data_IF_181450228466
#
_entry.id   IF_181450228466
#
_cell.length_a   1.000
_cell.length_b   1.000
_cell.length_c   1.000
_cell.angle_alpha   90.00
_cell.angle_beta   90.00
_cell.angle_gamma   90.00
#
_symmetry.space_group_name_H-M   'P 1'
#
loop_
_entity.id
_entity.type
_entity.pdbx_description
1 polymer ?
#
# COMPACT_ATOMS: atom_id res chain seq x y z
N UNK A 1 3.89 -36.50 66.26
CA UNK A 1 3.01 -35.61 67.45
C UNK A 1 4.02 -34.18 66.57
N UNK A 2 3.31 -32.98 66.47
CA UNK A 2 3.76 -31.99 65.78
C UNK A 2 4.98 -31.72 64.97
N UNK A 3 5.13 -30.14 64.31
CA UNK A 3 5.32 -30.39 62.96
C UNK A 3 6.56 -29.55 62.41
N UNK A 4 7.07 -29.51 60.60
CA UNK A 4 7.90 -28.48 60.26
C UNK A 4 7.70 -28.19 58.94
N UNK A 5 6.64 -27.48 58.43
CA UNK A 5 6.95 -26.34 57.13
C UNK A 5 7.84 -26.81 55.70
N UNK A 6 6.62 -26.80 55.12
CA UNK A 6 7.30 -26.29 53.77
C UNK A 6 6.66 -25.12 53.08
N UNK A 7 6.96 -23.87 52.47
CA UNK A 7 6.29 -23.29 51.74
C UNK A 7 5.87 -23.38 50.05
N UNK A 8 4.97 -23.08 49.40
CA UNK A 8 5.50 -22.71 47.97
C UNK A 8 5.80 -22.17 47.30
N UNK A 9 6.85 -22.06 46.75
CA UNK A 9 7.58 -21.00 45.74
C UNK A 9 6.84 -21.15 44.57
N UNK A 10 5.97 -19.79 44.31
CA UNK A 10 5.15 -19.50 43.55
C UNK A 10 6.33 -19.08 42.09
N UNK A 11 6.46 -20.44 41.14
CA UNK A 11 7.15 -20.27 39.97
C UNK A 11 6.43 -19.52 39.03
N UNK A 12 6.51 -18.18 38.83
CA UNK A 12 5.56 -17.47 38.10
C UNK A 12 6.29 -17.84 36.38
N UNK A 13 5.53 -18.59 35.50
CA UNK A 13 6.16 -18.41 34.29
C UNK A 13 5.75 -17.20 33.68
N UNK A 14 7.08 -16.82 32.82
CA UNK A 14 7.25 -15.73 31.85
C UNK A 14 6.85 -16.19 30.64
N UNK A 15 5.58 -16.50 30.09
CA UNK A 15 5.52 -15.93 29.09
C UNK A 15 6.43 -15.37 28.31
N UNK A 16 7.47 -15.66 27.70
CA UNK A 16 8.25 -14.55 26.64
C UNK A 16 7.51 -14.39 25.34
N UNK A 17 6.30 -13.93 25.27
CA UNK A 17 5.75 -13.50 23.88
C UNK A 17 6.61 -12.81 23.18
N UNK A 18 7.34 -13.51 21.95
CA UNK A 18 8.16 -13.09 21.53
C UNK A 18 7.52 -12.40 20.50
N UNK A 19 7.02 -10.75 20.25
CA UNK A 19 6.75 -9.65 19.88
C UNK A 19 7.93 -9.48 18.42
N UNK A 20 7.27 -10.08 17.55
CA UNK A 20 7.78 -9.29 16.48
C UNK A 20 7.27 -7.64 16.17
N UNK A 21 8.14 -7.50 16.02
CA UNK A 21 8.21 -5.91 15.71
C UNK A 21 7.32 -5.73 14.77
N UNK A 22 6.05 -5.10 14.76
CA UNK A 22 5.03 -4.58 13.65
C UNK A 22 5.39 -3.38 13.71
N UNK A 23 6.23 -2.29 12.36
CA UNK A 23 6.34 -0.43 12.03
C UNK A 23 5.24 0.06 11.91
N UNK A 24 3.73 -0.83 12.35
CA UNK A 24 2.36 -0.10 12.60
C UNK A 24 1.77 -0.21 13.72
N UNK A 25 2.87 -0.65 14.86
CA UNK A 25 2.32 -0.35 16.51
C UNK A 25 2.60 1.09 16.59
N UNK A 26 1.33 1.43 17.16
CA UNK A 26 1.59 2.26 17.90
C UNK A 26 2.93 2.77 18.48
N UNK A 27 3.73 2.24 19.35
CA UNK A 27 4.72 2.19 19.93
C UNK A 27 6.00 3.43 19.29
N UNK A 28 5.94 3.09 18.00
CA UNK A 28 6.84 3.75 17.26
C UNK A 28 6.65 5.77 16.68
N UNK A 29 5.22 5.29 17.19
CA UNK A 29 4.63 6.85 17.16
C UNK A 29 4.52 7.47 18.81
N UNK A 30 4.44 6.73 19.48
CA UNK A 30 4.58 7.23 20.98
C UNK A 30 6.14 7.68 21.57
N UNK A 31 7.20 7.66 20.92
CA UNK A 31 8.43 8.26 20.91
C UNK A 31 8.50 9.14 20.39
N UNK A 32 8.55 10.24 19.89
CA UNK A 32 8.50 11.04 18.60
C UNK A 32 6.83 12.20 18.97
N UNK A 33 6.42 11.72 18.95
CA UNK A 33 4.88 12.80 18.36
C UNK A 33 4.67 13.79 20.00
N UNK A 34 4.34 15.25 19.69
CA UNK A 34 3.46 15.78 20.66
C UNK A 34 2.29 14.67 21.24
N UNK A 35 1.77 15.03 22.46
CA UNK A 35 1.18 14.16 23.28
C UNK A 35 -0.31 14.51 21.97
N UNK A 36 -0.85 15.87 21.68
CA UNK A 36 -1.74 15.96 20.70
C UNK A 36 -1.91 15.00 19.44
N UNK A 37 -1.18 14.54 18.60
CA UNK A 37 -0.38 13.43 18.15
C UNK A 37 -1.42 12.22 18.75
N UNK A 38 -1.42 11.46 19.72
CA UNK A 38 -2.03 10.51 20.13
C UNK A 38 -3.06 10.36 19.80
N UNK A 39 -4.42 10.93 19.90
CA UNK A 39 -5.74 11.14 19.32
C UNK A 39 -5.60 10.59 18.08
N UNK A 40 -4.88 10.94 16.73
CA UNK A 40 -4.74 10.54 15.61
C UNK A 40 -4.27 9.45 15.15
N UNK A 41 -3.48 8.96 16.48
CA UNK A 41 -2.55 7.65 15.94
C UNK A 41 -3.36 6.43 15.74
N UNK A 42 -4.71 6.08 15.97
CA UNK A 42 -5.64 4.53 15.32
C UNK A 42 -6.36 5.05 13.80
N UNK A 43 -6.31 6.22 13.99
CA UNK A 43 -7.14 6.64 12.98
C UNK A 43 -5.05 6.39 11.46
N UNK A 44 -4.65 7.23 11.69
CA UNK A 44 -3.16 7.11 11.05
C UNK A 44 -2.82 5.20 10.84
N UNK A 45 -3.11 4.77 11.59
CA UNK A 45 -2.69 3.05 11.66
C UNK A 45 -3.69 2.70 10.71
N UNK A 46 -5.02 2.81 10.93
CA UNK A 46 -6.14 2.63 9.87
C UNK A 46 -6.19 3.22 8.43
N UNK A 47 -5.66 4.43 8.20
CA UNK A 47 -5.95 4.76 7.44
C UNK A 47 -4.31 4.33 6.02
N UNK A 48 -3.25 4.21 6.89
CA UNK A 48 -2.37 3.65 6.27
C UNK A 48 -1.80 1.82 5.89
N UNK A 49 -3.18 1.32 6.46
CA UNK A 49 -3.72 -0.22 6.09
C UNK A 49 -4.58 -0.16 5.37
N UNK A 50 -5.55 0.92 5.08
CA UNK A 50 -6.31 0.70 3.59
C UNK A 50 -5.50 1.17 2.73
N UNK A 51 -4.41 2.19 2.57
CA UNK A 51 -3.46 3.07 1.80
C UNK A 51 -2.43 1.03 1.50
N UNK A 52 -2.15 -0.03 1.78
CA UNK A 52 -1.40 -1.39 1.68
C UNK A 52 -2.54 -1.74 0.90
N UNK A 53 -3.79 -2.05 1.79
CA UNK A 53 -5.28 -2.66 1.29
C UNK A 53 -4.98 -2.13 -0.49
N UNK A 54 -5.15 -1.01 -0.46
CA UNK A 54 -5.62 -0.80 -2.23
C UNK A 54 -4.17 -1.17 -2.57
N UNK A 55 -3.30 -0.75 -2.10
CA UNK A 55 -1.64 -1.80 -2.90
C UNK A 55 -1.93 -3.27 -3.33
N UNK A 56 -2.24 -3.79 -2.59
CA UNK A 56 -2.37 -5.05 -3.09
C UNK A 56 -3.35 -5.32 -3.98
N UNK A 57 -4.75 -4.37 -3.84
CA UNK A 57 -5.80 -4.44 -5.00
C UNK A 57 -4.94 -3.82 -6.51
N UNK A 58 -4.45 -3.02 -6.19
CA UNK A 58 -3.78 -2.56 -7.65
C UNK A 58 -2.35 -3.57 -8.49
N UNK A 59 -1.64 -4.13 -7.62
CA UNK A 59 -0.98 -4.98 -7.87
C UNK A 59 -1.02 -6.57 -7.88
N UNK A 60 -2.64 -6.84 -7.82
CA UNK A 60 -2.49 -8.33 -7.47
C UNK A 60 -2.73 -9.03 -8.47
N UNK A 61 -2.63 -8.71 -9.56
CA UNK A 61 -2.05 -9.46 -11.16
C UNK A 61 -0.41 -8.82 -11.58
N UNK A 62 0.08 -8.39 -10.84
CA UNK A 62 1.50 -8.11 -10.97
C UNK A 62 2.68 -8.64 -10.64
N UNK A 63 3.89 -9.02 -11.16
CA UNK A 63 4.66 -10.25 -10.65
C UNK A 63 5.18 -9.59 -9.30
N UNK A 64 5.31 -8.32 -8.75
CA UNK A 64 5.39 -7.86 -7.70
C UNK A 64 3.50 -7.65 -6.79
N UNK A 65 3.42 -7.91 -5.98
CA UNK A 65 2.03 -7.77 -5.33
C UNK A 65 1.49 -7.49 -4.13
N UNK A 66 2.74 -6.44 -4.12
CA UNK A 66 2.72 -5.73 -2.07
C UNK A 66 2.47 -6.46 -1.37
N UNK A 67 3.18 -7.56 -1.09
CA UNK A 67 3.63 -8.19 -0.11
C UNK A 67 3.83 -7.88 1.15
N UNK A 68 3.42 -9.37 2.17
CA UNK A 68 3.05 -8.36 3.17
C UNK A 68 4.54 -7.07 4.12
N UNK A 69 5.57 -7.88 3.95
CA UNK A 69 6.78 -7.36 4.57
C UNK A 69 7.09 -5.49 4.01
N UNK A 70 5.96 -5.76 3.01
CA UNK A 70 6.01 -3.79 2.32
C UNK A 70 5.17 -3.34 3.41
N UNK A 71 4.48 -4.03 4.66
CA UNK A 71 3.57 -2.79 5.67
C UNK A 71 5.02 -2.42 6.36
N UNK A 72 5.91 -2.79 6.65
CA UNK A 72 7.38 -1.93 7.06
C UNK A 72 7.37 -0.73 6.77
N UNK A 73 7.20 0.78 6.60
CA UNK A 73 7.10 1.13 6.32
C UNK A 73 8.81 2.31 7.18
N UNK A 74 8.84 1.62 8.33
CA UNK A 74 9.83 2.12 9.07
C UNK A 74 11.91 1.62 8.74
N UNK A 75 12.40 2.45 8.11
CA UNK A 75 13.53 2.64 8.07
C UNK A 75 14.39 1.53 8.51
N UNK A 76 14.19 0.83 9.69
CA UNK A 76 15.61 0.43 10.43
C UNK A 76 15.04 -1.33 10.00
N UNK A 77 13.99 -1.63 9.70
CA UNK A 77 14.00 -3.15 9.04
C UNK A 77 13.25 -3.31 7.88
N UNK A 78 12.61 -2.19 6.97
CA UNK A 78 11.71 -1.92 6.04
C UNK A 78 12.15 -2.48 4.86
N UNK A 79 11.64 -1.97 3.90
CA UNK A 79 12.11 -1.86 2.39
C UNK A 79 13.45 -1.12 1.94
N UNK A 80 14.66 -1.11 2.26
CA UNK A 80 15.66 -0.39 1.72
C UNK A 80 15.61 0.19 0.37
N UNK A 81 15.34 -0.41 -0.31
CA UNK A 81 15.02 -0.36 -2.23
C UNK A 81 14.67 1.17 -2.52
N UNK A 82 14.62 2.16 -2.91
CA UNK A 82 14.38 3.00 -3.84
C UNK A 82 13.76 2.43 -5.09
N UNK A 83 12.96 1.41 -5.32
CA UNK A 83 12.32 1.11 -6.71
C UNK A 83 11.39 1.71 -6.59
N UNK A 84 10.75 1.60 -8.05
CA UNK A 84 9.41 1.71 -8.33
C UNK A 84 8.21 1.79 -7.41
N UNK A 85 8.22 0.48 -7.39
CA UNK A 85 7.30 -0.24 -6.11
C UNK A 85 7.34 0.58 -4.93
N UNK A 86 8.58 0.96 -4.31
CA UNK A 86 8.95 1.95 -2.97
C UNK A 86 7.95 3.08 -3.37
N UNK A 87 8.06 3.69 -4.36
CA UNK A 87 7.80 4.63 -4.54
C UNK A 87 6.23 4.54 -4.70
N UNK A 88 5.32 4.32 -5.35
CA UNK A 88 4.08 3.64 -4.58
C UNK A 88 3.69 3.48 -3.29
N UNK A 89 3.97 3.01 -3.02
CA UNK A 89 3.86 2.49 -1.44
C UNK A 89 4.21 3.85 -0.32
N UNK A 90 4.86 4.74 -0.97
CA UNK A 90 4.63 5.64 0.27
C UNK A 90 3.69 6.67 -0.31
N UNK A 91 3.54 7.12 -1.74
CA UNK A 91 2.77 7.42 -1.85
C UNK A 91 1.12 7.28 -1.37
N UNK A 92 1.24 5.60 -1.68
CA UNK A 92 -0.27 5.30 -1.03
C UNK A 92 -0.93 5.29 0.15
N UNK A 93 0.14 5.36 1.02
CA UNK A 93 0.12 5.02 2.41
C UNK A 93 0.03 6.38 3.11
N UNK A 94 0.59 7.71 2.35
CA UNK A 94 0.12 9.02 2.40
C UNK A 94 -0.74 9.39 2.36
N UNK A 95 -1.32 8.62 1.16
CA UNK A 95 -2.76 9.13 0.55
C UNK A 95 -3.72 8.68 1.57
N UNK A 96 -3.72 7.24 1.87
CA UNK A 96 -4.38 6.49 2.75
C UNK A 96 -4.68 7.29 4.12
N UNK A 97 -3.39 7.70 4.67
CA UNK A 97 -3.62 8.65 6.23
C UNK A 97 -4.43 10.06 6.09
N UNK A 98 -4.20 10.61 4.99
CA UNK A 98 -4.56 12.14 4.81
C UNK A 98 -6.29 11.55 4.39
N UNK A 99 -6.69 10.43 3.62
CA UNK A 99 -7.89 10.56 3.60
C UNK A 99 -8.97 9.79 4.47
N UNK A 100 -8.33 8.83 5.50
CA UNK A 100 -9.33 8.40 6.48
C UNK A 100 -8.96 9.39 7.78
N UNK A 101 -7.87 10.57 7.74
CA UNK A 101 -8.01 11.32 8.26
C UNK A 101 -9.23 12.54 8.08
N UNK A 102 -8.89 12.90 7.06
CA UNK A 102 -9.96 13.76 6.16
C UNK A 102 -11.34 13.11 6.17
N UNK A 103 -12.00 11.98 6.31
CA UNK A 103 -13.36 11.62 6.25
C UNK A 103 -13.45 11.27 8.01
N UNK A 104 -12.78 10.87 9.13
CA UNK A 104 -13.08 11.07 10.22
C UNK A 104 -13.40 12.35 10.53
N UNK A 105 -12.73 13.32 10.26
CA UNK A 105 -13.25 14.95 10.55
C UNK A 105 -14.36 14.98 10.04
N UNK A 106 -14.95 14.78 8.63
CA UNK A 106 -16.53 15.69 8.37
C UNK A 106 -17.14 14.40 8.80
N UNK A 107 -16.83 13.17 9.61
CA UNK A 107 -18.00 12.36 10.14
C UNK A 107 -18.00 12.96 12.03
N UNK A 108 -17.25 13.88 12.07
CA UNK A 108 -17.62 14.27 13.71
C UNK A 108 -16.78 13.76 14.40
N UNK A 109 -16.09 12.57 14.19
CA UNK A 109 -15.09 11.92 15.44
C UNK A 109 -13.93 12.24 16.37
N UNK A 110 -13.79 14.21 15.62
CA UNK A 110 -12.89 14.32 16.10
C UNK A 110 -13.46 15.96 16.40
N UNK A 111 -13.17 15.84 17.98
CA UNK A 111 -13.34 17.36 18.10
C UNK A 111 -13.23 18.64 18.14
N UNK A 112 -11.95 18.50 17.22
CA UNK A 112 -10.88 19.69 17.13
C UNK A 112 -10.52 20.22 16.07
N UNK A 113 -11.68 19.57 14.80
CA UNK A 113 -11.27 19.52 13.55
C UNK A 113 -13.30 19.61 12.88
N UNK A 114 -13.00 19.90 11.59
CA UNK A 114 -14.47 19.76 10.78
C UNK A 114 -14.66 20.00 10.02
N UNK A 115 -15.89 20.40 8.77
CA UNK A 115 -16.25 20.32 7.25
C UNK A 115 -15.40 22.03 7.22
N UNK A 116 -14.94 21.94 5.76
CA UNK A 116 -14.29 23.51 5.30
C UNK A 116 -15.44 23.81 4.96
N UNK A 117 -15.91 25.15 5.71
CA UNK A 117 -16.67 25.92 5.86
C UNK A 117 -16.48 27.25 4.77
N UNK A 118 -15.15 27.23 4.62
CA UNK A 118 -14.45 28.47 3.23
C UNK A 118 -15.69 29.12 2.37
N UNK A 119 -16.07 28.17 1.73
CA UNK A 119 -17.08 28.69 0.76
C UNK A 119 -18.69 28.76 1.01
N UNK A 120 -19.38 27.76 2.29
CA UNK A 120 -20.51 27.99 2.77
C UNK A 120 -21.17 28.84 2.10
N UNK A 121 -22.76 28.77 1.52
CA UNK A 121 -23.64 30.19 1.18
C UNK A 121 -22.94 30.90 -0.17
N UNK A 122 -21.78 30.44 -0.40
CA UNK A 122 -21.72 31.43 -1.34
C UNK A 122 -21.82 30.71 -2.96
N UNK A 123 -22.72 31.36 -4.15
CA UNK A 123 -22.86 30.97 -5.34
C UNK A 123 -21.94 30.47 -5.77
N UNK A 124 -22.13 29.46 -6.30
CA UNK A 124 -21.29 28.50 -6.86
C UNK A 124 -21.53 28.67 -8.58
N UNK A 125 -22.28 29.37 -9.01
CA UNK A 125 -22.61 29.05 -10.50
C UNK A 125 -24.15 29.36 -10.84
N UNK A 126 -24.87 29.13 -11.91
CA UNK A 126 -26.02 29.48 -12.41
C UNK A 126 -26.93 28.38 -11.65
N UNK A 127 -27.84 28.64 -10.76
CA UNK A 127 -28.70 27.14 -10.48
C UNK A 127 -28.22 26.41 -9.48
N UNK A 128 -27.07 26.95 -8.15
CA UNK A 128 -26.70 26.31 -7.39
C UNK A 128 -25.68 27.18 -6.58
N UNK A 129 -25.56 26.08 -5.01
CA UNK A 129 -24.84 27.20 -3.98
C UNK A 129 -24.13 26.09 -3.26
N UNK A 130 -23.13 26.73 -3.33
CA UNK A 130 -22.19 26.02 -1.79
C UNK A 130 -22.51 26.03 -0.24
N UNK A 131 -22.69 24.24 0.24
CA UNK A 131 -23.47 24.16 1.27
C UNK A 131 -22.94 22.38 1.50
N UNK A 132 -23.59 22.37 2.86
CA UNK A 132 -23.29 20.96 3.03
C UNK A 132 -21.55 21.06 3.79
N UNK A 133 -21.07 19.30 4.06
CA UNK A 133 -20.04 19.17 4.75
C UNK A 133 -19.10 19.30 3.66
N UNK A 134 -18.35 20.32 3.23
CA UNK A 134 -17.03 19.79 2.45
C UNK A 134 -15.97 19.46 2.93
N UNK A 135 -15.49 18.02 2.51
CA UNK A 135 -14.46 17.46 3.53
C UNK A 135 -12.73 18.28 3.86
N UNK A 136 -12.78 18.27 5.07
CA UNK A 136 -11.47 19.22 5.38
C UNK A 136 -10.19 18.18 4.88
N UNK A 137 -10.17 18.87 3.54
CA UNK A 137 -8.32 17.89 3.11
C UNK A 137 -7.22 19.10 3.91
N UNK A 138 -7.29 19.93 4.20
CA UNK A 138 -5.80 21.18 4.71
C UNK A 138 -5.71 20.46 6.13
N UNK A 139 -6.77 19.57 6.93
CA UNK A 139 -6.69 19.05 7.86
C UNK A 139 -5.49 17.65 7.76
N UNK A 140 -6.30 16.90 6.76
CA UNK A 140 -6.28 15.76 6.52
C UNK A 140 -4.13 15.46 5.90
N UNK A 141 -4.34 16.62 5.06
CA UNK A 141 -2.94 17.12 4.90
C UNK A 141 -1.92 17.19 5.48
N UNK A 142 -2.27 18.09 6.65
CA UNK A 142 -1.11 18.81 7.85
C UNK A 142 -1.14 17.74 8.76
N UNK A 143 -1.74 16.52 9.29
CA UNK A 143 -1.44 15.66 10.18
C UNK A 143 -0.97 14.62 9.50
N UNK A 144 -1.51 13.95 8.02
CA UNK A 144 -0.89 12.96 6.99
C UNK A 144 0.64 13.19 7.20
N UNK A 145 1.39 14.57 6.88
CA UNK A 145 2.85 14.72 7.02
C UNK A 145 2.98 14.65 8.92
N UNK A 146 2.83 15.44 9.57
CA UNK A 146 3.06 15.26 10.37
C UNK A 146 3.74 13.72 11.24
N UNK A 147 2.75 12.46 10.57
CA UNK A 147 3.03 11.22 10.77
C UNK A 147 3.75 10.49 10.02
N UNK A 148 3.72 10.60 8.79
CA UNK A 148 4.20 9.60 7.85
C UNK A 148 5.56 10.17 7.28
N UNK A 149 5.72 11.89 7.16
CA UNK A 149 7.02 12.31 7.14
C UNK A 149 7.97 12.35 8.16
N UNK A 150 7.67 12.56 9.17
CA UNK A 150 8.43 11.92 10.44
C UNK A 150 9.13 10.70 10.64
N UNK A 151 8.53 9.52 9.63
CA UNK A 151 9.04 8.41 9.67
C UNK A 151 10.80 8.48 8.74
N UNK A 152 10.93 9.41 7.68
CA UNK A 152 11.87 10.05 7.33
C UNK A 152 12.59 10.67 7.95
N UNK A 153 13.41 10.30 9.44
CA UNK A 153 14.23 11.06 9.86
C UNK A 153 15.99 10.91 9.35
N UNK A 154 15.94 10.53 7.55
CA UNK A 154 17.11 10.72 6.90
C UNK A 154 17.49 12.02 6.26
N UNK A 155 18.38 11.99 6.26
CA UNK A 155 18.72 13.35 5.32
C UNK A 155 19.76 12.97 4.12
N UNK A 156 19.64 11.71 3.73
CA UNK A 156 19.83 11.26 2.29
C UNK A 156 19.18 11.09 1.45
N UNK A 157 19.46 11.31 -0.13
CA UNK A 157 19.03 11.06 -0.83
C UNK A 157 17.37 10.26 -1.06
N UNK A 158 17.68 9.16 -0.81
CA UNK A 158 16.22 8.42 -0.89
C UNK A 158 15.34 9.04 0.41
N UNK A 159 15.64 9.37 1.66
CA UNK A 159 14.79 10.16 2.45
C UNK A 159 14.17 11.32 1.61
N UNK A 160 14.58 11.94 0.91
CA UNK A 160 14.26 13.17 -0.03
C UNK A 160 13.33 12.66 -0.97
N UNK A 161 13.39 11.45 -1.40
CA UNK A 161 12.69 10.77 -2.25
C UNK A 161 11.31 10.05 -2.12
N UNK A 162 11.48 9.32 -0.56
CA UNK A 162 10.46 9.24 0.14
C UNK A 162 9.49 10.07 0.06
N UNK A 163 9.83 11.50 0.90
CA UNK A 163 9.09 12.69 1.32
C UNK A 163 8.48 13.59 0.04
N UNK A 164 8.93 13.28 -1.34
CA UNK A 164 8.17 13.77 -2.40
C UNK A 164 6.84 12.92 -2.66
N UNK A 165 7.84 11.56 -2.48
CA UNK A 165 6.23 10.38 -3.06
C UNK A 165 5.10 10.51 -2.14
N UNK A 166 5.84 10.62 -0.94
CA UNK A 166 4.83 10.73 0.37
C UNK A 166 3.73 12.16 -0.13
N UNK A 167 4.34 13.49 -0.56
CA UNK A 167 3.69 14.54 -1.18
C UNK A 167 2.68 14.40 -1.74
N UNK A 168 3.23 13.43 -3.36
CA UNK A 168 2.87 13.19 -4.46
C UNK A 168 0.88 12.73 -4.43
N UNK A 169 1.49 11.87 -2.97
CA UNK A 169 0.34 11.06 -2.43
C UNK A 169 -0.59 11.61 -2.01
N UNK A 170 -0.33 12.39 -1.34
CA UNK A 170 -1.20 14.00 -0.58
C UNK A 170 -2.31 14.78 -1.48
N UNK A 171 -1.26 14.75 -2.56
CA UNK A 171 -1.60 15.82 -3.74
C UNK A 171 -2.55 14.87 -4.62
N UNK A 172 -2.45 13.72 -4.52
CA UNK A 172 -3.46 12.55 -5.81
C UNK A 172 -4.98 12.97 -4.81
N UNK A 173 -4.77 12.88 -3.10
CA UNK A 173 -6.26 13.29 -2.81
C UNK A 173 -6.82 14.25 -2.91
N UNK A 174 -6.27 15.68 -2.75
CA UNK A 174 -6.79 16.87 -3.60
C UNK A 174 -7.09 17.12 -4.92
N UNK A 175 -6.52 16.13 -5.88
CA UNK A 175 -6.73 15.96 -7.54
C UNK A 175 -7.72 15.23 -7.62
N UNK A 176 -8.32 14.50 -6.91
CA UNK A 176 -9.49 13.66 -7.37
C UNK A 176 -10.57 13.63 -6.68
N UNK A 177 -10.46 14.71 -5.63
CA UNK A 177 -12.06 15.70 -4.82
C UNK A 177 -12.58 15.58 -6.09
N UNK A 178 -14.26 15.54 -5.93
CA UNK A 178 -15.23 15.44 -6.41
C UNK A 178 -16.04 16.23 -6.08
N UNK A 179 -16.71 17.22 -6.99
CA UNK A 179 -17.98 18.27 -6.20
C UNK A 179 -19.22 17.05 -6.32
N UNK A 180 -19.55 16.79 -5.05
CA UNK A 180 -21.08 16.63 -4.98
C UNK A 180 -22.35 17.57 -5.27
N UNK A 181 -23.43 16.99 -5.26
CA UNK A 181 -24.57 17.78 -5.22
C UNK A 181 -26.17 17.54 -5.11
N UNK A 182 -26.86 17.97 -3.94
CA UNK A 182 -28.42 17.15 -3.88
C UNK A 182 -29.10 18.31 -4.14
N UNK A 183 -30.04 17.53 -5.20
CA UNK A 183 -30.75 18.51 -5.63
C UNK A 183 -31.81 18.78 -4.68
N UNK A 184 -32.67 20.00 -4.68
CA UNK A 184 -33.56 20.12 -3.81
C UNK A 184 -35.16 21.25 -4.71
N UNK A 185 -34.87 21.22 -6.15
CA UNK A 185 -36.46 21.74 -6.95
C UNK A 185 -37.55 21.32 -6.83
N UNK A 186 -38.94 21.41 -7.09
CA UNK A 186 -40.15 20.90 -6.97
C UNK A 186 -39.73 19.24 -7.62
N UNK A 187 -40.54 18.49 -6.87
CA UNK A 187 -40.98 17.22 -7.14
C UNK A 187 -39.14 16.28 -7.45
N UNK A 188 -38.06 16.50 -6.47
CA UNK A 188 -36.71 16.29 -6.68
C UNK A 188 -36.03 17.34 -8.01
N UNK A 189 -36.53 18.15 -8.58
CA UNK A 189 -35.73 18.77 -9.57
C UNK A 189 -34.48 19.04 -9.57
N UNK A 190 -33.50 19.43 -10.58
CA UNK A 190 -32.22 19.84 -9.84
C UNK A 190 -32.32 21.31 -10.40
N UNK A 191 -33.20 21.71 -10.46
CA UNK A 191 -33.73 23.14 -10.99
C UNK A 191 -32.49 24.46 -9.75
N UNK A 192 -32.73 23.89 -8.30
CA UNK A 192 -31.65 24.26 -7.59
C UNK A 192 -31.07 23.63 -6.30
N UNK A 193 -29.67 23.50 -6.79
CA UNK A 193 -28.96 22.06 -6.10
C UNK A 193 -28.12 23.00 -5.00
N UNK A 194 -27.76 22.15 -3.82
CA UNK A 194 -26.53 22.51 -2.66
C UNK A 194 -25.45 21.57 -2.89
N UNK A 195 -24.41 22.01 -3.37
CA UNK A 195 -23.36 21.07 -3.70
C UNK A 195 -21.91 21.70 -2.90
N UNK A 196 -21.17 20.54 -2.29
CA UNK A 196 -19.76 20.49 -1.43
C UNK A 196 -18.86 19.51 -2.09
N UNK A 197 -17.16 19.72 -1.93
CA UNK A 197 -16.18 19.10 -2.17
C UNK A 197 -16.08 18.09 -1.26
N UNK A 198 -16.09 16.47 -1.98
CA UNK A 198 -16.27 15.38 -1.52
C UNK A 198 -15.07 14.68 -1.86
N UNK A 199 -14.20 13.91 -0.87
CA UNK A 199 -13.30 12.93 -1.43
C UNK A 199 -13.86 11.90 -2.71
N UNK A 200 -13.10 11.69 -3.22
CA UNK A 200 -13.29 10.17 -4.80
C UNK A 200 -13.42 9.19 -3.46
N UNK A 201 -13.46 8.25 -4.31
CA UNK A 201 -13.67 7.02 -3.61
C UNK A 201 -12.25 6.64 -3.34
N UNK A 202 -11.54 5.44 -2.42
CA UNK A 202 -10.37 5.28 -2.45
C UNK A 202 -9.45 4.38 -3.52
N UNK A 203 -10.44 3.82 -4.38
CA UNK A 203 -9.74 3.28 -5.49
C UNK A 203 -10.26 4.02 -6.23
N UNK A 204 -10.74 5.28 -6.68
CA UNK A 204 -9.58 6.27 -7.47
C UNK A 204 -8.45 6.66 -7.24
N UNK A 205 -7.91 7.17 -6.01
CA UNK A 205 -7.15 7.51 -6.19
C UNK A 205 -6.38 6.45 -5.73
N UNK A 206 -6.53 4.96 -5.67
CA UNK A 206 -5.65 4.31 -6.47
C UNK A 206 -5.59 3.70 -7.71
N UNK A 207 -6.04 4.21 -8.60
CA UNK A 207 -6.03 3.71 -10.16
C UNK A 207 -4.95 5.34 -10.12
N UNK A 208 -5.59 6.77 -10.03
CA UNK A 208 -4.58 7.56 -10.05
C UNK A 208 -3.14 7.40 -9.89
N UNK A 209 -2.94 6.77 -8.82
CA UNK A 209 -1.72 6.81 -8.80
C UNK A 209 -0.75 5.55 -9.19
N UNK A 210 -1.50 4.49 -9.47
CA UNK A 210 -1.16 3.57 -10.06
C UNK A 210 -0.66 3.98 -11.74
N UNK A 211 -1.76 4.62 -12.33
CA UNK A 211 -0.85 5.33 -13.39
C UNK A 211 0.05 6.54 -13.19
N UNK A 212 0.17 7.61 -12.11
CA UNK A 212 1.17 7.83 -12.15
C UNK A 212 2.98 6.61 -11.49
N UNK A 213 2.89 6.22 -11.02
CA UNK A 213 3.64 4.65 -10.68
C UNK A 213 4.09 4.13 -11.97
N UNK A 214 3.31 4.24 -13.17
CA UNK A 214 3.66 3.83 -14.70
C UNK A 214 4.66 4.45 -15.42
N UNK A 215 4.17 5.61 -15.11
CA UNK A 215 4.85 6.94 -15.50
C UNK A 215 5.83 7.17 -15.17
N UNK A 216 6.37 6.72 -13.62
CA UNK A 216 7.47 7.09 -12.54
C UNK A 216 8.72 7.34 -12.83
N UNK A 217 9.37 8.42 -12.47
CA UNK A 217 10.49 8.72 -13.03
C UNK A 217 12.14 8.46 -12.35
N UNK A 218 12.55 7.98 -12.95
CA UNK A 218 14.24 7.31 -12.24
C UNK A 218 14.90 8.54 -12.07
N UNK A 219 15.67 8.80 -10.83
CA UNK A 219 16.14 10.10 -10.88
C UNK A 219 17.73 9.71 -10.55
N UNK A 220 18.64 9.75 -11.42
CA UNK A 220 20.05 9.60 -11.17
C UNK A 220 20.56 11.14 -10.85
N UNK A 221 21.01 10.04 -9.52
CA UNK A 221 21.51 11.58 -9.25
C UNK A 221 23.36 11.19 -8.96
N UNK A 222 23.96 12.42 -9.47
CA UNK A 222 25.43 12.04 -10.17
C UNK A 222 26.16 12.04 -8.80
N UNK A 223 26.84 10.64 -8.92
CA UNK A 223 27.86 9.71 -8.19
C UNK A 223 29.13 11.13 -7.78
N UNK A 224 29.25 12.40 -8.02
CA UNK A 224 29.93 12.87 -7.31
C UNK A 224 30.42 12.70 -6.43
N UNK A 225 32.05 11.67 -5.67
CA UNK A 225 32.40 11.76 -4.51
C UNK A 225 32.29 12.66 -3.68
N UNK A 226 31.44 12.22 -2.91
CA UNK A 226 31.68 13.40 -1.38
C UNK A 226 32.97 13.80 -1.27
N UNK A 227 33.42 14.88 -1.59
CA UNK A 227 34.83 14.89 -1.29
C UNK A 227 34.54 15.21 0.33
N UNK A 228 35.42 15.12 1.14
CA UNK A 228 34.67 15.30 3.13
C UNK A 228 34.56 16.61 2.99
N UNK A 229 33.89 17.32 2.95
CA UNK A 229 33.68 19.43 3.33
C UNK A 229 33.09 19.87 2.59
N UNK A 230 31.74 19.91 3.55
CA UNK A 230 30.04 20.47 3.58
C UNK A 230 29.30 19.83 2.88
N UNK A 231 27.93 19.21 3.82
CA UNK A 231 26.81 18.50 3.54
C UNK A 231 25.62 19.92 2.96
N UNK A 232 26.03 20.64 2.70
CA UNK A 232 25.09 21.89 2.24
C UNK A 232 24.98 21.66 0.86
N UNK A 233 26.13 21.69 -0.13
CA UNK A 233 25.64 21.40 -1.71
C UNK A 233 25.59 20.34 -2.60
N UNK A 234 25.61 18.94 -1.52
CA UNK A 234 24.60 18.15 -1.77
C UNK A 234 23.09 18.08 -1.31
N UNK A 235 22.89 19.22 -0.87
CA UNK A 235 21.49 19.55 -0.29
C UNK A 235 21.12 20.55 -1.94
N UNK A 236 21.60 21.64 -2.28
CA UNK A 236 21.55 22.03 -3.05
C UNK A 236 21.37 21.57 -4.84
N UNK A 237 22.39 20.45 -4.48
CA UNK A 237 21.99 19.47 -6.09
C UNK A 237 20.42 18.68 -5.99
N UNK A 238 20.23 18.36 -5.28
CA UNK A 238 18.95 17.56 -4.61
C UNK A 238 17.73 18.34 -5.00
N UNK A 239 17.77 19.57 -4.37
CA UNK A 239 16.94 20.62 -4.29
C UNK A 239 16.62 21.05 -5.70
N UNK A 240 17.76 21.15 -6.44
CA UNK A 240 17.89 21.62 -7.73
C UNK A 240 16.95 20.18 -8.50
N UNK A 241 17.51 19.40 -8.41
CA UNK A 241 17.12 18.27 -9.17
C UNK A 241 15.57 17.39 -8.95
N UNK A 242 14.85 18.06 -7.44
CA UNK A 242 13.50 18.07 -7.39
C UNK A 242 12.87 19.50 -7.93
N UNK A 243 13.31 20.58 -8.51
CA UNK A 243 12.89 21.74 -9.14
C UNK A 243 12.11 21.55 -10.21
N UNK A 244 12.57 20.15 -11.01
CA UNK A 244 12.10 20.32 -12.50
C UNK A 244 11.46 18.92 -12.75
N UNK A 245 11.05 18.47 -11.63
CA UNK A 245 9.78 17.28 -11.43
C UNK A 245 8.88 17.89 -10.52
N UNK A 246 8.03 17.50 -11.35
CA UNK A 246 6.47 18.21 -11.18
C UNK A 246 5.83 16.88 -9.41
N UNK A 247 5.52 18.20 -9.00
CA UNK A 247 5.44 17.32 -7.22
C UNK A 247 3.74 16.35 -7.07
N UNK A 248 3.38 16.07 -8.40
CA UNK A 248 2.50 14.65 -8.41
C UNK A 248 3.09 13.65 -9.03
N UNK A 249 4.38 13.87 -9.77
CA UNK A 249 4.84 12.62 -10.27
C UNK A 249 5.76 11.86 -8.92
N UNK A 250 5.76 10.67 -9.14
CA UNK A 250 6.46 9.51 -8.50
C UNK A 250 7.91 9.43 -9.23
N UNK A 251 8.80 9.12 -8.25
CA UNK A 251 10.18 9.13 -8.69
C UNK A 251 10.84 7.80 -7.50
N UNK A 252 11.53 7.05 -8.44
CA UNK A 252 12.48 6.10 -7.64
C UNK A 252 14.47 6.17 -7.87
N UNK A 253 14.92 5.96 -7.60
CA UNK A 253 16.31 5.62 -7.14
C UNK A 253 17.16 4.36 -7.90
N UNK A 254 16.86 3.20 -8.08
CA UNK A 254 16.65 2.00 -8.03
C UNK A 254 15.90 1.34 -8.74
N UNK A 255 16.62 0.51 -9.77
CA UNK A 255 16.08 -0.44 -10.87
C UNK A 255 15.53 -2.02 -9.81
N UNK A 256 14.12 -1.73 -10.36
CA UNK A 256 13.26 -2.55 -9.65
C UNK A 256 13.69 -4.14 -10.03
N UNK A 257 14.20 -5.21 -9.09
CA UNK A 257 14.96 -6.55 -9.42
C UNK A 257 13.78 -7.22 -9.89
N UNK A 258 14.39 -8.41 -10.61
CA UNK A 258 13.46 -9.66 -11.10
C UNK A 258 12.64 -10.06 -9.89
N UNK A 259 11.47 -9.82 -9.99
CA UNK A 259 10.10 -10.63 -9.11
C UNK A 259 9.39 -12.03 -9.25
N UNK A 260 10.01 -12.03 -10.26
CA UNK A 260 10.11 -13.83 -10.64
C UNK A 260 10.41 -14.85 -9.44
N UNK A 261 11.80 -14.74 -9.42
CA UNK A 261 12.82 -15.24 -8.72
C UNK A 261 12.61 -15.00 -6.84
N UNK A 262 12.08 -15.81 -6.26
CA UNK A 262 11.45 -15.62 -4.84
C UNK A 262 13.51 -15.37 -3.92
N UNK A 263 13.51 -14.60 -3.29
CA UNK A 263 14.22 -13.87 -2.43
C UNK A 263 14.18 -13.62 -1.13
N UNK A 264 14.12 -14.70 -0.02
CA UNK A 264 14.45 -14.65 1.60
C UNK A 264 14.87 -13.37 1.40
N UNK A 265 16.12 -13.26 1.62
CA UNK A 265 16.77 -11.98 2.32
C UNK A 265 16.20 -10.72 1.81
N UNK A 266 15.32 -10.70 0.33
CA UNK A 266 14.50 -9.51 0.09
C UNK A 266 13.57 -9.42 0.74
N UNK A 267 12.73 -10.38 0.81
CA UNK A 267 11.44 -11.17 1.11
C UNK A 267 10.19 -10.82 0.00
N UNK A 268 10.92 -11.14 -1.28
CA UNK A 268 10.50 -11.18 -1.77
C UNK A 268 9.69 -12.63 -2.25
N UNK A 269 7.95 -13.14 -2.61
CA UNK A 269 8.36 -14.22 -2.66
C UNK A 269 8.23 -15.38 -3.46
N UNK A 270 8.24 -14.60 -4.81
CA UNK A 270 8.66 -14.82 -6.26
C UNK A 270 7.32 -14.95 -6.88
N UNK A 271 6.84 -15.85 -7.94
CA UNK A 271 5.62 -16.05 -8.50
C UNK A 271 5.06 -17.31 -8.41
N UNK A 272 6.06 -17.88 -8.38
CA UNK A 272 5.02 -19.89 -7.62
C UNK A 272 4.54 -19.59 -7.17
N UNK A 273 3.41 -20.33 -7.41
CA UNK A 273 1.90 -20.68 -6.40
C UNK A 273 1.12 -19.76 -6.85
N UNK A 274 0.88 -18.41 -7.79
CA UNK A 274 0.09 -17.31 -7.86
C UNK A 274 -0.85 -17.96 -8.60
N UNK A 275 -2.04 -17.04 -8.37
CA UNK A 275 -3.15 -17.23 -8.90
C UNK A 275 -3.22 -16.44 -10.28
N UNK A 276 -3.33 -16.88 -11.27
CA UNK A 276 -3.39 -16.15 -12.78
C UNK A 276 -5.32 -16.34 -13.35
N UNK A 277 -5.42 -15.60 -14.41
CA UNK A 277 -6.00 -15.16 -14.96
C UNK A 277 -6.42 -15.39 -16.22
N UNK A 278 -6.68 -16.76 -16.65
CA UNK A 278 -7.15 -17.71 -18.18
C UNK A 278 -8.43 -16.87 -18.90
N UNK A 279 -8.39 -16.28 -19.52
CA UNK A 279 -9.67 -14.93 -20.15
C UNK A 279 -11.23 -16.08 -20.59
N UNK A 280 -11.99 -15.24 -19.62
CA UNK A 280 -13.31 -15.02 -20.35
C UNK A 280 -13.91 -13.59 -21.16
N UNK A 281 -14.92 -13.49 -21.73
CA UNK A 281 -15.02 -12.65 -22.95
C UNK A 281 -15.20 -10.72 -22.25
N UNK A 282 -15.64 -11.13 -20.89
CA UNK A 282 -16.08 -9.88 -20.29
C UNK A 282 -14.43 -9.00 -19.12
N UNK A 283 -13.19 -9.61 -19.58
CA UNK A 283 -12.24 -9.21 -18.97
C UNK A 283 -11.40 -8.38 -19.52
N UNK A 284 -10.82 -7.52 -19.39
CA UNK A 284 -9.56 -6.71 -19.66
C UNK A 284 -8.37 -7.44 -20.01
N UNK A 285 -8.18 -6.84 -21.69
CA UNK A 285 -6.59 -7.45 -22.06
C UNK A 285 -5.38 -7.04 -20.87
N UNK A 286 -5.54 -6.70 -20.28
CA UNK A 286 -4.83 -7.29 -19.01
C UNK A 286 -4.61 -8.15 -18.22
N UNK A 287 -5.99 -7.93 -17.32
CA UNK A 287 -6.19 -9.33 -16.57
C UNK A 287 -6.29 -10.76 -17.53
N UNK A 288 -6.55 -10.75 -18.52
CA UNK A 288 -6.25 -11.78 -19.52
C UNK A 288 -4.89 -12.69 -19.96
N UNK A 289 -3.93 -11.13 -20.00
CA UNK A 289 -2.24 -11.60 -20.04
C UNK A 289 -1.81 -11.93 -18.97
N UNK A 290 -2.68 -11.87 -17.69
CA UNK A 290 -2.07 -12.17 -16.23
C UNK A 290 -1.12 -13.70 -16.43
N UNK A 291 -1.22 -14.85 -16.66
CA UNK A 291 -0.86 -15.86 -16.85
C UNK A 291 0.41 -15.89 -17.95
N UNK A 292 0.84 -15.32 -18.86
CA UNK A 292 1.81 -14.69 -19.58
C UNK A 292 2.67 -14.34 -18.91
N UNK A 293 2.23 -12.73 -17.97
CA UNK A 293 3.32 -12.37 -17.44
C UNK A 293 3.76 -12.93 -16.11
N UNK A 294 3.29 -13.48 -15.38
CA UNK A 294 3.22 -13.95 -14.01
C UNK A 294 4.12 -15.25 -14.13
N UNK A 295 3.58 -15.96 -15.17
CA UNK A 295 3.90 -17.93 -15.32
C UNK A 295 5.25 -17.61 -16.49
N UNK A 296 4.38 -18.12 -17.66
CA UNK A 296 5.41 -17.77 -18.91
C UNK A 296 6.54 -17.24 -18.94
N UNK A 297 6.07 -16.06 -18.58
CA UNK A 297 7.45 -15.12 -18.65
C UNK A 297 8.43 -15.26 -17.96
N UNK A 298 8.21 -15.54 -16.06
CA UNK A 298 9.03 -16.44 -15.20
C UNK A 298 9.68 -17.63 -15.97
N UNK A 299 9.19 -18.11 -16.38
CA UNK A 299 9.14 -19.77 -17.44
C UNK A 299 8.76 -21.15 -16.49
N UNK A 300 7.94 -20.32 -15.82
CA UNK A 300 6.77 -21.41 -15.16
C UNK A 300 6.22 -21.64 -16.19
N UNK A 301 5.27 -22.72 -15.81
CA UNK A 301 3.73 -23.80 -16.55
C UNK A 301 2.50 -23.09 -15.44
N UNK A 302 1.42 -22.77 -16.76
CA UNK A 302 -0.05 -22.39 -15.55
C UNK A 302 -0.46 -24.03 -15.28
N UNK A 303 -1.07 -24.51 -14.37
CA UNK A 303 -1.54 -25.38 -13.70
C UNK A 303 -3.38 -25.28 -13.46
N UNK A 304 -4.10 -26.12 -13.91
CA UNK A 304 -5.65 -25.53 -13.84
C UNK A 304 -5.78 -26.57 -12.19
N UNK A 305 -6.47 -25.73 -11.58
CA UNK A 305 -7.21 -26.53 -10.13
C UNK A 305 -8.67 -25.99 -10.15
N UNK A 306 -9.65 -27.34 -10.12
CA UNK A 306 -10.77 -27.31 -9.50
C UNK A 306 -10.99 -26.65 -8.19
N UNK A 307 -11.46 -26.08 -7.59
CA UNK A 307 -11.73 -25.44 -6.09
C UNK A 307 -13.52 -25.10 -6.51
N UNK A 308 -13.48 -26.21 -5.31
CA UNK A 308 -15.29 -25.95 -4.65
C UNK A 308 -15.59 -24.68 -3.92
N UNK A 309 -15.83 -23.58 -4.50
CA UNK A 309 -16.30 -22.37 -4.03
C UNK A 309 -17.62 -22.27 -3.97
N UNK A 310 -18.12 -22.22 -2.29
CA UNK A 310 -19.26 -21.84 -1.76
C UNK A 310 -19.89 -20.36 -1.78
N UNK A 311 -20.52 -19.93 -2.13
CA UNK A 311 -21.19 -18.76 -2.49
C UNK A 311 -22.58 -18.87 -2.13
N UNK A 312 -23.06 -17.46 -1.49
CA UNK A 312 -24.69 -17.23 -1.51
C UNK A 312 -25.44 -17.41 -2.36
N UNK A 313 -26.41 -17.73 -2.92
CA UNK A 313 -27.14 -17.53 -3.77
C UNK A 313 -28.91 -17.93 -3.67
N UNK A 314 -29.76 -17.65 -4.48
CA UNK A 314 -31.15 -17.64 -4.18
C UNK A 314 -31.37 -16.88 -3.18
N UNK A 315 -30.91 -15.56 -2.94
CA UNK A 315 -31.43 -14.37 -2.13
C UNK A 315 -32.95 -14.05 -2.53
N UNK A 316 -33.65 -14.47 -1.06
CA UNK A 316 -35.38 -13.31 -0.74
C UNK A 316 -35.28 -12.32 0.38
N UNK A 317 -35.37 -11.57 -0.33
CA UNK A 317 -35.56 -10.37 0.53
C UNK A 317 -37.03 -10.74 1.63
N UNK A 318 -37.00 -10.46 2.35
CA UNK A 318 -37.88 -10.68 3.85
C UNK A 318 -38.39 -9.15 3.88
N UNK A 319 -39.70 -8.81 3.71
CA UNK A 319 -40.02 -7.38 4.29
C UNK A 319 -40.11 -7.26 5.79
N UNK A 320 -39.49 -6.33 6.27
CA UNK A 320 -38.72 -6.45 7.56
C UNK A 320 -37.30 -6.45 7.54
N UNK A 321 -36.70 -5.97 6.35
CA UNK A 321 -35.14 -6.03 6.17
C UNK A 321 -34.25 -6.70 6.40
N UNK A 322 -35.42 -7.78 6.35
CA UNK A 322 -34.01 -9.08 6.52
C UNK A 322 -33.99 -9.80 4.82
N UNK A 323 -32.63 -10.10 4.59
CA UNK A 323 -32.30 -10.88 3.40
C UNK A 323 -31.63 -12.03 3.58
N UNK A 324 -32.46 -13.66 2.84
CA UNK A 324 -32.20 -14.72 3.43
C UNK A 324 -31.67 -15.28 1.96
N UNK A 325 -30.45 -15.89 2.40
CA UNK A 325 -29.51 -16.71 1.12
C UNK A 325 -29.48 -18.29 1.53
N UNK A 326 -29.36 -18.90 0.58
CA UNK A 326 -29.14 -19.95 0.87
C UNK A 326 -27.21 -20.28 0.38
N UNK A 327 -26.97 -21.75 0.73
CA UNK A 327 -25.10 -21.46 0.24
C UNK A 327 -25.31 -22.48 -0.98
N UNK A 328 -25.18 -22.05 -1.91
CA UNK A 328 -24.57 -22.92 -3.26
C UNK A 328 -23.26 -23.15 -3.67
N UNK A 329 -22.66 -24.67 -3.40
CA UNK A 329 -21.48 -24.73 -3.54
C UNK A 329 -21.23 -24.79 -5.36
N UNK A 330 -20.24 -24.48 -6.22
CA UNK A 330 -20.18 -24.42 -7.18
C UNK A 330 -18.92 -24.33 -7.70
N UNK A 331 -18.08 -25.74 -8.76
CA UNK A 331 -17.12 -25.76 -9.08
C UNK A 331 -16.47 -24.99 -9.99
N UNK A 332 -15.04 -24.23 -9.68
CA UNK A 332 -14.53 -22.74 -10.66
C UNK A 332 -13.46 -23.18 -10.57
N UNK A 333 -12.92 -23.56 -12.25
CA UNK A 333 -11.48 -23.63 -12.68
C UNK A 333 -10.81 -22.49 -12.64
N UNK A 334 -9.86 -21.92 -11.55
CA UNK A 334 -8.73 -20.99 -11.27
C UNK A 334 -7.00 -21.94 -11.44
N UNK A 335 -6.18 -20.80 -12.15
CA UNK A 335 -5.01 -21.11 -12.77
C UNK A 335 -4.12 -21.33 -11.90
N UNK A 336 -2.93 -21.44 -11.80
CA UNK A 336 -1.67 -21.25 -10.96
C UNK A 336 -0.32 -21.28 -11.52
N UNK A 337 0.41 -20.34 -11.38
CA UNK A 337 1.77 -20.57 -11.33
C UNK A 337 2.34 -22.07 -11.08
N UNK A 338 2.98 -22.67 -11.50
CA UNK A 338 3.81 -23.76 -11.40
C UNK A 338 5.03 -24.47 -11.40
N UNK A 339 6.48 -24.59 -11.19
CA UNK A 339 7.89 -25.10 -11.77
C UNK A 339 7.43 -26.49 -12.49
N UNK A 340 8.16 -26.24 -13.94
CA UNK A 340 7.87 -27.43 -14.83
C UNK A 340 8.66 -28.91 -14.12
N UNK A 341 7.34 -29.94 -13.20
CA UNK A 341 8.24 -30.53 -13.53
C UNK A 341 9.24 -31.66 -14.09
N UNK A 342 10.17 -31.98 -14.46
CA UNK A 342 11.46 -33.21 -15.10
C UNK A 342 12.40 -31.83 -16.13
N UNK A 343 13.37 -31.70 -15.61
CA UNK A 343 14.72 -31.02 -15.94
C UNK A 343 16.22 -31.14 -14.64
N UNK A 344 16.50 -32.21 -15.15
CA UNK A 344 17.95 -32.54 -14.79
C UNK A 344 18.59 -32.38 -12.95
N UNK A 345 18.05 -33.24 -12.15
CA UNK A 345 19.52 -33.32 -11.56
C UNK A 345 20.78 -32.91 -11.74
N UNK A 346 21.69 -32.88 -10.87
CA UNK A 346 22.83 -32.10 -11.35
C UNK A 346 23.29 -33.71 -11.37
N UNK A 347 24.26 -34.13 -12.59
CA UNK A 347 24.58 -35.30 -12.39
C UNK A 347 25.67 -34.77 -11.70
N UNK A 348 26.47 -35.38 -10.70
CA UNK A 348 27.50 -35.24 -10.01
C UNK A 348 28.52 -35.86 -11.18
N UNK A 349 28.72 -35.01 -11.82
CA UNK A 349 30.60 -36.02 -12.02
C UNK A 349 31.73 -36.01 -11.44
N UNK A 350 31.55 -37.42 -10.92
CA UNK A 350 32.90 -38.01 -9.79
C UNK A 350 33.74 -37.76 -10.51
N UNK A 351 34.80 -37.13 -10.07
CA UNK A 351 36.09 -36.89 -10.52
C UNK A 351 36.92 -38.14 -10.89
N UNK A 352 36.83 -39.33 -11.67
CA UNK A 352 37.38 -40.06 -11.70
C UNK A 352 39.03 -39.95 -11.67
N UNK A 353 39.71 -40.51 -10.43
CA UNK A 353 40.83 -40.36 -10.09
C UNK A 353 42.00 -41.41 -11.41
N UNK A 354 42.86 -40.63 -11.70
CA UNK A 354 43.84 -40.85 -12.44
C UNK A 354 45.04 -41.01 -11.57
N UNK A 355 45.02 -42.20 -11.27
CA UNK A 355 46.40 -43.22 -10.82
C UNK A 355 47.17 -43.21 -11.63
N UNK A 356 48.48 -42.47 -11.33
CA UNK A 356 49.60 -42.20 -12.15
C UNK A 356 50.68 -43.64 -11.34
N UNK A 357 50.80 -44.82 -11.73
CA UNK A 357 51.47 -46.06 -11.59
C UNK A 357 52.91 -45.18 -12.16
N UNK A 358 54.05 -45.50 -11.67
CA UNK A 358 55.48 -45.36 -12.41
C UNK A 358 55.72 -46.41 -13.25
N UNK A 359 57.63 -46.57 -13.47
CA UNK A 359 57.88 -47.11 -14.24
C UNK A 359 57.75 -46.96 -15.47
N UNK A 360 58.91 -46.11 -16.41
CA UNK A 360 60.56 -47.17 -16.48
C UNK A 360 61.46 -45.67 -16.40
#
# INVERSE_FOLDING_TARGET
MRPLNLHPAMVLSMCCHVHFALAWTVNNFLMTGPKALLTYAGSVQVGAQNGIQECKHQFALERWNCPQNTRQLSTQNGIRSATRETSFIHAISAAGVMYTLTKNCSMGDFDNCGCDDSRIRQTGGRGWIWGGCSDNVAFGDKISKQFVDALESGHDSRAAVNLHNNEAGRLAIKATMRRACKCHGVSGSCSIQTCWMQLADFREVGNYLKGKHEHARKLEMDKKPAKAGNNADNRGAIAQAFRSIARTELIYLEDSPDYCVKNRSRGFPGTEGRECLKGNKNMSQWERKSCRRLCYECGLQVVEKRIEVVSSCNCKFHWCCTVRCDKCTQVVTKYYCARKEGGRKPQNKTRRRHRAKGRH
#
